data_IF_550099304901
#
_entry.id   IF_550099304901
#
_cell.length_a   1.000
_cell.length_b   1.000
_cell.length_c   1.000
_cell.angle_alpha   90.00
_cell.angle_beta   90.00
_cell.angle_gamma   90.00
#
_symmetry.space_group_name_H-M   'P 1'
#
loop_
_entity.id
_entity.type
_entity.pdbx_description
1 polymer ?
#
# COMPACT_ATOMS: atom_id res chain seq x y z
N UNK A 1 13.15 -27.00 -1.02
CA UNK A 1 12.19 -26.46 -2.29
C UNK A 1 11.16 -25.11 -1.32
N UNK A 2 10.68 -25.26 -0.01
CA UNK A 2 9.93 -24.80 0.18
C UNK A 2 10.45 -23.06 0.76
N UNK A 3 11.66 -23.31 1.29
CA UNK A 3 12.24 -21.95 1.55
C UNK A 3 12.43 -21.12 0.43
N UNK A 4 12.43 -21.16 -0.72
CA UNK A 4 13.19 -20.59 -2.08
C UNK A 4 11.95 -20.20 -2.68
N UNK A 5 10.68 -21.10 -2.70
CA UNK A 5 8.94 -20.59 -2.89
C UNK A 5 8.81 -19.45 -2.35
N UNK A 6 9.05 -19.33 -0.82
CA UNK A 6 8.50 -18.18 -0.12
C UNK A 6 9.49 -17.01 0.08
N UNK A 7 10.73 -17.53 -0.43
CA UNK A 7 11.49 -16.09 -0.76
C UNK A 7 10.97 -15.24 -1.79
N UNK A 8 10.97 -15.79 -2.85
CA UNK A 8 10.05 -15.54 -3.89
C UNK A 8 9.04 -15.43 -3.99
N UNK A 9 8.23 -15.88 -3.45
CA UNK A 9 6.85 -14.62 -2.99
C UNK A 9 6.56 -13.63 -1.92
N UNK A 10 7.82 -13.60 -1.14
CA UNK A 10 7.73 -12.31 -0.08
C UNK A 10 8.72 -11.06 -1.34
N UNK A 11 9.12 -11.38 -2.23
CA UNK A 11 9.45 -10.67 -3.04
C UNK A 11 8.86 -10.09 -4.06
N UNK A 12 8.14 -10.98 -4.99
CA UNK A 12 6.54 -10.20 -5.50
C UNK A 12 6.15 -9.74 -4.99
N UNK A 13 5.37 -10.29 -3.54
CA UNK A 13 4.57 -9.57 -3.05
C UNK A 13 5.29 -7.62 -2.27
N UNK A 14 6.95 -7.96 -2.38
CA UNK A 14 7.16 -6.88 -2.24
C UNK A 14 7.23 -5.54 -3.87
N UNK A 15 7.38 -6.47 -4.62
CA UNK A 15 7.29 -5.96 -5.99
C UNK A 15 5.69 -5.11 -6.62
N UNK A 16 5.00 -6.17 -5.99
CA UNK A 16 3.95 -5.62 -6.09
C UNK A 16 3.54 -4.32 -4.46
N UNK A 17 3.89 -4.41 -4.23
CA UNK A 17 3.76 -2.83 -3.11
C UNK A 17 4.92 -1.79 -3.81
N UNK A 18 5.88 -1.56 -4.05
CA UNK A 18 6.48 -0.84 -5.02
C UNK A 18 5.72 -0.51 -6.38
N UNK A 19 4.84 -1.45 -7.23
CA UNK A 19 4.51 -1.11 -8.16
C UNK A 19 2.93 -0.23 -7.60
N UNK A 20 2.33 -0.42 -6.73
CA UNK A 20 1.29 0.10 -5.88
C UNK A 20 2.23 2.11 -5.38
N UNK A 21 3.05 2.16 -4.80
CA UNK A 21 3.60 3.27 -4.36
C UNK A 21 4.30 4.16 -5.96
N UNK A 22 4.83 3.73 -7.05
CA UNK A 22 5.18 4.21 -7.97
C UNK A 22 4.15 4.60 -8.82
N UNK A 23 2.75 4.86 -8.86
CA UNK A 23 1.80 5.87 -8.82
C UNK A 23 2.13 7.37 -9.44
N UNK A 24 3.00 7.53 -8.48
CA UNK A 24 3.49 9.23 -8.86
C UNK A 24 4.21 8.96 -9.67
N UNK A 25 5.40 8.14 -10.14
CA UNK A 25 6.20 8.35 -11.68
C UNK A 25 5.21 7.60 -13.13
N UNK A 26 4.03 7.11 -12.83
CA UNK A 26 3.50 6.46 -13.65
C UNK A 26 2.06 7.17 -14.47
N UNK A 27 2.28 8.39 -13.42
CA UNK A 27 0.49 8.96 -13.61
C UNK A 27 0.09 8.34 -13.09
N UNK A 28 -1.72 8.84 -12.78
CA UNK A 28 -2.50 8.37 -12.27
C UNK A 28 -3.40 7.67 -12.90
N UNK A 29 -2.88 6.68 -12.55
CA UNK A 29 -3.08 4.59 -13.55
C UNK A 29 -4.10 4.03 -12.43
N UNK A 30 -4.39 4.87 -11.66
CA UNK A 30 -5.26 3.81 -10.12
C UNK A 30 -4.80 2.62 -9.79
N UNK A 31 -3.30 2.18 -10.14
CA UNK A 31 -2.59 0.85 -9.59
C UNK A 31 -2.81 0.70 -7.96
N UNK A 32 -2.91 1.83 -7.23
CA UNK A 32 -2.65 1.71 -5.60
C UNK A 32 -3.74 1.14 -5.15
N UNK A 33 -5.03 1.25 -6.02
CA UNK A 33 -6.29 0.76 -5.52
C UNK A 33 -6.48 -0.72 -5.73
N UNK A 34 -7.30 -0.88 -4.05
CA UNK A 34 -7.05 -2.60 -3.42
C UNK A 34 -7.88 -3.58 -4.95
N UNK A 35 -8.83 -3.07 -5.65
CA UNK A 35 -9.52 -4.01 -7.00
C UNK A 35 -8.54 -4.13 -7.85
N UNK A 36 -6.99 -3.81 -7.72
CA UNK A 36 -5.85 -3.97 -8.67
C UNK A 36 -4.99 -4.59 -7.68
N UNK A 37 -4.67 -4.24 -6.71
CA UNK A 37 -3.50 -5.28 -5.68
C UNK A 37 -4.22 -6.26 -5.51
N UNK A 38 -5.31 -6.24 -5.28
CA UNK A 38 -5.89 -7.30 -4.38
C UNK A 38 -5.60 -9.05 -5.33
N UNK A 39 -6.01 -8.91 -6.56
CA UNK A 39 -5.74 -9.77 -7.85
C UNK A 39 -4.50 -10.27 -7.64
N UNK A 40 -3.44 -9.17 -8.39
CA UNK A 40 -2.15 -9.64 -7.91
C UNK A 40 -1.13 -10.13 -6.78
N UNK A 41 -1.84 -9.84 -6.25
CA UNK A 41 -1.48 -10.51 -4.43
C UNK A 41 -2.04 -11.86 -4.42
N UNK A 42 -3.17 -12.23 -4.95
CA UNK A 42 -4.10 -13.37 -4.95
C UNK A 42 -3.32 -14.65 -5.86
N UNK A 43 -2.66 -14.25 -7.29
CA UNK A 43 -1.96 -14.38 -8.41
C UNK A 43 -0.54 -14.80 -7.88
N UNK A 44 0.25 -13.86 -7.37
CA UNK A 44 1.33 -14.65 -6.84
C UNK A 44 1.10 -15.84 -5.17
N UNK A 45 0.47 -15.79 -4.56
CA UNK A 45 -0.01 -16.23 -3.28
C UNK A 45 -0.83 -17.64 -3.77
N UNK A 46 -1.01 -17.76 -5.38
CA UNK A 46 -1.77 -18.99 -6.07
C UNK A 46 -3.27 -19.06 -5.64
N UNK A 47 -4.00 -18.16 -5.48
CA UNK A 47 -5.37 -18.30 -5.14
C UNK A 47 -5.74 -16.91 -5.68
N UNK A 48 -5.70 -16.41 -7.06
CA UNK A 48 -6.65 -15.60 -7.29
C UNK A 48 -7.80 -15.57 -7.30
N UNK A 49 -9.22 -16.44 -7.35
CA UNK A 49 -10.16 -15.98 -6.66
C UNK A 49 -10.70 -15.27 -5.82
N UNK A 50 -9.74 -15.55 -4.76
CA UNK A 50 -9.67 -14.97 -2.93
C UNK A 50 -9.09 -13.63 -3.10
N UNK A 51 -7.70 -13.53 -4.12
CA UNK A 51 -7.23 -11.73 -3.91
C UNK A 51 -8.47 -11.33 -4.59
N UNK A 52 -9.27 -11.65 -6.02
CA UNK A 52 -9.89 -10.82 -5.95
C UNK A 52 -11.65 -10.63 -5.61
N UNK A 53 -11.59 -11.19 -4.87
CA UNK A 53 -12.83 -10.89 -3.83
C UNK A 53 -12.55 -10.35 -2.54
N UNK A 54 -11.13 -10.85 -1.82
CA UNK A 54 -10.46 -9.61 -1.06
C UNK A 54 -10.35 -8.25 -1.13
N UNK A 55 -9.88 -8.34 -2.97
CA UNK A 55 -9.23 -6.69 -3.25
C UNK A 55 -10.42 -6.10 -3.44
N UNK A 56 -11.88 -6.80 -4.04
CA UNK A 56 -12.78 -6.01 -4.13
C UNK A 56 -13.82 -5.29 -3.00
N UNK A 57 -13.32 -6.42 -1.69
CA UNK A 57 -13.66 -6.23 0.07
C UNK A 57 -13.27 -4.97 0.35
N UNK A 58 -12.27 -4.83 0.50
CA UNK A 58 -10.86 -3.91 0.48
C UNK A 58 -11.59 -2.65 -0.16
N UNK A 59 -11.37 -2.69 -1.34
CA UNK A 59 -12.12 -1.42 -1.98
C UNK A 59 -13.28 -0.90 -1.96
N UNK A 60 -14.35 -1.75 -1.01
CA UNK A 60 -15.54 -1.07 -0.88
C UNK A 60 -15.86 -0.56 0.43
N UNK A 61 -14.63 -1.33 1.39
CA UNK A 61 -14.25 -0.60 2.63
C UNK A 61 -13.84 0.93 2.69
N UNK A 62 -13.01 0.98 1.46
CA UNK A 62 -12.14 1.91 1.65
C UNK A 62 -12.16 2.94 0.48
N UNK A 63 -12.84 2.96 0.12
CA UNK A 63 -13.77 3.62 -1.45
C UNK A 63 -13.51 4.93 -0.95
N UNK A 64 -14.16 5.35 0.51
CA UNK A 64 -13.87 7.33 1.01
C UNK A 64 -12.60 7.19 1.09
N UNK A 65 -11.23 6.60 1.53
CA UNK A 65 -10.24 6.58 1.65
C UNK A 65 -9.46 7.95 0.73
N UNK A 66 -9.81 9.04 0.64
CA UNK A 66 -9.67 9.97 -0.39
C UNK A 66 -8.52 10.99 -0.04
N UNK A 67 -7.74 11.49 -0.32
CA UNK A 67 -6.69 12.89 0.14
C UNK A 67 -7.27 13.64 0.18
N UNK A 68 -8.62 14.98 1.13
CA UNK A 68 -8.91 16.17 0.53
C UNK A 68 -8.76 17.24 1.16
N UNK A 69 -7.79 18.06 0.85
CA UNK A 69 -7.20 19.26 1.87
C UNK A 69 -6.14 18.93 2.62
N UNK A 70 -6.51 18.75 3.90
CA UNK A 70 -4.95 18.44 4.78
C UNK A 70 -5.47 17.48 5.48
N UNK A 71 -6.27 16.38 5.09
CA UNK A 71 -6.93 15.03 5.12
C UNK A 71 -5.67 14.02 4.78
N UNK A 72 -5.25 12.99 5.13
CA UNK A 72 -4.49 12.22 4.33
C UNK A 72 -5.02 10.46 5.31
N UNK A 73 -5.51 10.01 4.10
CA UNK A 73 -6.23 9.04 4.25
C UNK A 73 -4.73 7.54 5.15
N UNK A 74 -6.16 6.48 5.55
CA UNK A 74 -5.15 5.26 6.20
C UNK A 74 -4.17 4.77 4.40
N UNK A 75 -3.14 3.74 4.69
CA UNK A 75 -2.36 3.83 3.88
C UNK A 75 -3.22 2.35 2.74
N UNK A 76 -3.83 2.52 1.93
CA UNK A 76 -4.53 1.63 0.97
C UNK A 76 -3.51 0.34 0.44
N UNK A 77 -2.17 1.10 0.20
CA UNK A 77 -1.30 -0.25 -0.27
C UNK A 77 -0.95 -0.99 0.70
N UNK A 78 -0.37 -0.58 1.61
CA UNK A 78 0.22 -1.44 2.67
C UNK A 78 -0.58 -2.42 2.84
N UNK A 79 -1.96 -1.65 3.76
CA UNK A 79 -3.07 -2.53 4.18
C UNK A 79 -3.89 -3.72 3.09
N UNK A 80 -3.81 -3.64 1.98
CA UNK A 80 -4.19 -4.33 0.76
C UNK A 80 -2.96 -5.62 0.62
N UNK A 81 -2.13 -5.18 -0.18
CA UNK A 81 -0.53 -5.72 0.28
C UNK A 81 -0.26 -6.86 0.92
N UNK A 82 -0.54 -6.57 2.62
CA UNK A 82 0.11 -7.29 3.63
C UNK A 82 -1.63 -7.61 3.65
N UNK A 83 -2.63 -6.97 4.33
CA UNK A 83 -3.72 -7.75 4.38
C UNK A 83 -4.43 -9.06 4.07
N UNK A 84 -4.45 -8.76 2.36
CA UNK A 84 -5.11 -9.81 1.12
C UNK A 84 -3.40 -11.20 1.42
N UNK A 85 -2.01 -10.97 1.60
CA UNK A 85 -1.30 -11.65 1.54
C UNK A 85 -1.52 -12.78 2.87
N UNK A 86 -2.00 -12.40 3.55
CA UNK A 86 -1.92 -13.06 5.28
C UNK A 86 -3.34 -13.48 5.20
N UNK A 87 -3.82 -13.04 4.92
CA UNK A 87 -5.32 -13.55 4.85
C UNK A 87 -5.75 -14.84 3.80
N UNK A 88 -4.69 -14.71 2.44
CA UNK A 88 -4.33 -16.02 2.14
C UNK A 88 -3.72 -16.76 2.53
N UNK A 89 -2.78 -16.51 2.95
CA UNK A 89 -2.05 -17.34 3.66
C UNK A 89 -2.17 -18.55 5.02
N UNK A 90 -3.16 -17.65 6.00
CA UNK A 90 -4.17 -17.84 6.84
C UNK A 90 -5.26 -19.10 6.39
N UNK A 91 -5.61 -18.92 5.01
CA UNK A 91 -7.05 -19.79 4.56
C UNK A 91 -8.26 -19.30 4.65
N UNK A 92 -7.71 -18.06 5.08
CA UNK A 92 -9.33 -16.85 6.26
C UNK A 92 -10.06 -16.27 4.48
N UNK A 93 -11.36 -15.58 4.37
CA UNK A 93 -12.28 -15.25 4.19
C UNK A 93 -11.92 -13.80 3.92
N UNK A 94 -12.60 -13.07 2.79
CA UNK A 94 -12.64 -11.59 3.25
C UNK A 94 -12.36 -10.64 3.71
N UNK A 95 -13.29 -11.37 5.42
CA UNK A 95 -13.38 -10.94 6.43
C UNK A 95 -12.36 -10.28 7.49
N UNK A 96 -11.66 -11.16 7.26
CA UNK A 96 -9.95 -11.60 7.78
C UNK A 96 -8.90 -10.66 6.81
N UNK A 97 -9.32 -10.67 5.30
CA UNK A 97 -8.05 -9.40 5.01
C UNK A 97 -8.58 -7.75 5.42
N UNK A 98 -10.14 -7.57 5.84
CA UNK A 98 -10.27 -6.54 6.19
C UNK A 98 -10.17 -6.09 7.65
N UNK A 99 -9.73 -7.36 8.35
CA UNK A 99 -9.66 -7.21 10.29
C UNK A 99 -7.82 -6.84 10.08
N UNK A 100 -7.39 -7.40 9.41
CA UNK A 100 -5.58 -7.23 8.95
C UNK A 100 -5.56 -6.21 8.39
N UNK A 101 -5.74 -6.37 7.63
CA UNK A 101 -5.63 -4.80 6.42
C UNK A 101 -5.63 -3.10 6.90
N UNK A 102 -7.17 -2.97 7.81
CA UNK A 102 -7.14 -1.78 8.66
C UNK A 102 -6.45 -1.12 9.11
N UNK A 103 -6.03 -2.21 10.13
CA UNK A 103 -4.80 -1.37 11.26
C UNK A 103 -3.66 -1.43 10.35
N UNK A 104 -3.05 -2.31 10.01
CA UNK A 104 -1.94 -2.46 8.90
C UNK A 104 -1.71 -1.03 8.14
N UNK A 105 -2.87 -0.94 7.44
CA UNK A 105 -3.24 1.08 7.20
C UNK A 105 -2.85 2.18 7.88
N UNK A 106 -3.43 1.81 8.87
CA UNK A 106 -3.31 2.98 10.04
C UNK A 106 -2.03 3.46 10.51
N UNK A 107 -1.53 2.02 10.63
CA UNK A 107 0.17 1.82 11.41
C UNK A 107 0.59 2.33 10.24
N UNK A 108 0.42 1.98 9.21
CA UNK A 108 1.48 2.89 8.13
C UNK A 108 0.96 4.00 8.25
N UNK A 109 0.30 4.53 8.21
CA UNK A 109 -0.51 5.97 7.96
C UNK A 109 0.67 6.77 9.62
N UNK A 110 0.53 6.37 10.47
CA UNK A 110 1.17 7.05 11.57
C UNK A 110 2.69 6.79 11.39
N UNK A 111 2.99 5.95 11.12
CA UNK A 111 4.37 5.90 10.39
C UNK A 111 5.17 6.82 9.37
N UNK A 112 4.16 7.07 8.63
CA UNK A 112 4.08 8.03 7.51
C UNK A 112 3.95 9.43 8.02
N UNK A 113 3.30 10.14 8.91
CA UNK A 113 2.66 11.23 9.23
C UNK A 113 3.99 11.41 10.79
N UNK A 114 4.88 10.73 11.08
CA UNK A 114 5.50 10.35 12.37
C UNK A 114 6.80 10.47 11.67
N UNK A 115 7.36 10.00 10.21
CA UNK A 115 8.51 9.75 10.37
C UNK A 115 8.62 11.02 8.69
N UNK A 116 8.01 10.37 7.64
CA UNK A 116 8.28 10.59 6.36
C UNK A 116 8.20 12.36 6.04
N UNK A 117 6.68 12.54 6.77
CA UNK A 117 6.47 14.02 6.55
C UNK A 117 7.23 15.28 7.22
N UNK A 118 7.76 15.09 8.50
CA UNK A 118 8.86 16.22 9.22
C UNK A 118 9.95 15.84 8.46
N UNK A 119 10.53 14.91 8.10
CA UNK A 119 11.87 14.55 6.47
C UNK A 119 11.54 15.62 6.13
N UNK A 120 10.64 15.54 5.07
CA UNK A 120 10.46 16.11 4.23
C UNK A 120 10.00 17.60 4.28
N UNK A 121 9.72 17.63 5.27
CA UNK A 121 9.19 19.41 5.75
C UNK A 121 10.86 19.86 6.02
N UNK A 122 11.77 19.27 6.66
CA UNK A 122 12.72 20.03 6.56
C UNK A 122 14.11 19.80 5.07
N UNK A 123 13.88 18.81 4.14
CA UNK A 123 13.92 18.63 3.07
C UNK A 123 13.45 19.95 2.22
N UNK A 124 12.20 20.71 2.53
CA UNK A 124 11.48 21.56 1.99
C UNK A 124 12.07 22.98 2.30
N UNK A 125 12.14 22.99 3.69
CA UNK A 125 12.79 24.28 4.35
C UNK A 125 14.59 24.69 3.59
N UNK A 126 14.96 23.73 3.37
CA UNK A 126 16.52 23.56 3.27
C UNK A 126 16.29 24.13 1.57
N UNK A 127 15.65 23.45 0.67
CA UNK A 127 15.58 24.36 -0.40
C UNK A 127 15.09 25.40 -0.67
N UNK A 128 13.79 26.04 0.20
CA UNK A 128 13.69 27.55 0.58
C UNK A 128 14.51 28.28 0.80
N UNK A 129 15.76 27.63 1.33
CA UNK A 129 16.80 28.11 1.98
C UNK A 129 17.54 29.00 1.12
N UNK A 130 18.06 27.81 0.22
CA UNK A 130 19.00 27.15 -0.97
C UNK A 130 18.42 28.66 -2.40
N UNK A 131 17.25 28.63 -2.48
CA UNK A 131 16.28 29.44 -3.51
C UNK A 131 16.64 30.92 -3.05
N UNK A 132 16.49 31.19 -1.82
CA UNK A 132 16.73 32.73 -1.25
C UNK A 132 18.03 32.90 -1.15
N UNK A 133 18.67 32.64 -1.32
CA UNK A 133 20.13 32.61 -1.16
C UNK A 133 20.99 32.79 -3.04
N UNK A 134 19.64 32.56 -3.57
CA UNK A 134 20.03 32.21 -5.51
C UNK A 134 20.76 31.37 -5.89
N UNK A 135 20.84 30.10 -5.11
CA UNK A 135 21.85 29.05 -5.40
C UNK A 135 20.66 28.38 -5.84
N UNK A 136 20.86 28.27 -7.52
CA UNK A 136 19.81 27.47 -8.54
C UNK A 136 20.66 26.45 -9.00
#
# INVERSE_FOLDING_TARGET
MEGQIMILKTILIFLIGLLGYSEWLLGTSCLQRPIVLGPLVGLVMGNLPAGIIMGATMELALVGAVSIGAYNPPDLIAGTVLGVSLAIQSGAGAETALVLGIPIATVMLAANTGICQPLMLVMIHKCDRDAEKGNI
#
